data_IF_726444432725
#
_entry.id   IF_726444432725
#
_cell.length_a   1.000
_cell.length_b   1.000
_cell.length_c   1.000
_cell.angle_alpha   90.00
_cell.angle_beta   90.00
_cell.angle_gamma   90.00
#
_symmetry.space_group_name_H-M   'P 1'
#
loop_
_entity.id
_entity.type
_entity.pdbx_description
1 polymer ?
#
# COMPACT_ATOMS: atom_id res chain seq x y z
N UNK A 1 12.18 10.50 16.90
CA UNK A 1 11.16 8.96 17.29
C UNK A 1 12.52 8.23 16.11
N UNK A 2 12.58 6.60 16.52
CA UNK A 2 12.97 6.02 15.91
C UNK A 2 12.40 4.75 15.16
N UNK A 3 12.43 4.37 14.10
CA UNK A 3 11.99 3.61 13.32
C UNK A 3 12.72 1.95 13.94
N UNK A 4 12.61 1.09 14.54
CA UNK A 4 13.05 0.31 14.99
C UNK A 4 13.23 -1.07 14.25
N UNK A 5 12.59 -1.69 13.43
CA UNK A 5 12.18 -2.65 12.10
C UNK A 5 12.58 -3.80 12.73
N UNK A 6 11.43 -4.30 13.70
CA UNK A 6 11.21 -5.49 14.69
C UNK A 6 10.45 -5.67 13.75
N UNK A 7 10.88 -7.40 13.47
CA UNK A 7 9.91 -8.43 12.83
C UNK A 7 9.40 -7.58 11.41
N UNK A 8 10.34 -7.37 10.91
CA UNK A 8 10.02 -6.80 9.63
C UNK A 8 10.46 -7.68 8.36
N UNK A 9 9.36 -8.07 7.99
CA UNK A 9 9.56 -9.09 6.32
C UNK A 9 9.41 -8.52 5.00
N UNK A 10 10.32 -8.84 4.54
CA UNK A 10 11.02 -8.00 3.20
C UNK A 10 10.97 -8.94 2.40
N UNK A 11 10.30 -9.52 1.24
CA UNK A 11 10.21 -10.48 0.03
C UNK A 11 11.71 -10.31 -0.56
N UNK A 12 12.26 -11.20 -1.06
CA UNK A 12 13.68 -10.81 -2.07
C UNK A 12 13.54 -10.14 -3.07
N UNK A 13 12.13 -10.29 -3.86
CA UNK A 13 11.95 -9.56 -5.00
C UNK A 13 11.43 -8.16 -4.69
N UNK A 14 10.99 -7.68 -3.80
CA UNK A 14 10.63 -6.18 -3.60
C UNK A 14 11.85 -5.17 -3.65
N UNK A 15 11.51 -4.02 -4.22
CA UNK A 15 12.46 -2.62 -4.71
C UNK A 15 12.67 -2.02 -3.35
N UNK A 16 13.26 -1.50 -2.87
CA UNK A 16 13.36 -0.32 -1.76
C UNK A 16 14.44 0.37 -1.71
N UNK A 17 13.20 1.84 -2.40
CA UNK A 17 15.00 2.83 -2.30
C UNK A 17 15.64 3.29 -1.04
N UNK A 18 16.06 4.62 -1.35
CA UNK A 18 16.89 5.24 -0.89
C UNK A 18 15.75 6.35 0.36
N UNK A 19 16.13 6.15 1.48
CA UNK A 19 15.67 6.53 2.62
C UNK A 19 14.82 5.92 2.91
N UNK A 20 13.85 4.93 2.93
CA UNK A 20 12.95 4.14 2.80
C UNK A 20 12.57 3.89 4.40
N UNK A 21 11.75 4.05 5.47
CA UNK A 21 11.32 3.43 6.79
C UNK A 21 10.07 2.91 6.98
N UNK A 22 10.47 1.99 7.58
CA UNK A 22 9.48 0.48 7.39
C UNK A 22 9.34 0.34 9.03
N UNK A 23 8.15 0.55 9.89
CA UNK A 23 8.21 -0.24 11.04
C UNK A 23 7.75 -1.41 11.50
N UNK A 24 7.62 -1.60 13.01
CA UNK A 24 7.54 -3.03 13.21
C UNK A 24 6.84 -3.67 12.45
N UNK A 25 6.75 -4.88 12.81
CA UNK A 25 5.92 -5.83 12.17
C UNK A 25 4.98 -5.66 10.61
N UNK A 26 5.90 -5.16 10.12
CA UNK A 26 5.52 -4.61 8.79
C UNK A 26 5.25 -5.74 7.50
N UNK A 27 4.83 -6.08 6.88
CA UNK A 27 4.91 -7.15 5.99
C UNK A 27 5.19 -6.47 4.23
N UNK A 28 6.69 -6.94 3.73
CA UNK A 28 6.47 -6.29 1.94
C UNK A 28 6.38 -7.56 1.78
N UNK A 29 5.29 -7.86 0.49
CA UNK A 29 5.55 -9.09 -0.10
C UNK A 29 5.95 -8.97 -1.11
N UNK A 30 5.76 -9.93 -2.22
CA UNK A 30 6.56 -9.84 -3.50
C UNK A 30 6.32 -9.35 -4.68
N UNK A 31 7.69 -8.63 -5.39
CA UNK A 31 7.40 -7.92 -6.25
C UNK A 31 6.59 -6.42 -5.90
N UNK A 32 7.22 -6.25 -4.84
CA UNK A 32 6.97 -4.47 -4.28
C UNK A 32 7.91 -4.13 -4.75
N UNK A 33 7.47 -2.66 -5.05
CA UNK A 33 8.25 -1.88 -5.78
C UNK A 33 8.00 -0.38 -4.47
N UNK A 34 9.41 0.06 -3.70
CA UNK A 34 8.76 1.13 -2.37
C UNK A 34 10.05 2.23 -3.02
N UNK A 35 9.41 3.87 -3.45
CA UNK A 35 10.58 4.73 -4.29
C UNK A 35 10.90 5.49 -3.24
N UNK A 36 11.46 6.15 -3.43
CA UNK A 36 12.86 7.17 -2.32
C UNK A 36 11.64 7.66 -1.59
N UNK A 37 12.48 7.66 -0.21
CA UNK A 37 11.94 8.66 1.11
C UNK A 37 10.14 8.32 1.50
N UNK A 38 10.06 6.89 1.26
CA UNK A 38 8.91 6.41 1.73
C UNK A 38 8.56 6.17 3.03
N UNK A 39 7.66 6.70 4.15
CA UNK A 39 7.63 5.71 5.34
C UNK A 39 6.06 5.07 5.33
N UNK A 40 6.21 3.38 5.66
CA UNK A 40 5.52 2.66 6.28
C UNK A 40 5.49 2.78 7.32
N UNK A 41 4.31 3.01 8.10
CA UNK A 41 4.43 2.50 9.83
C UNK A 41 3.83 1.41 10.26
N UNK A 42 4.07 1.56 11.69
CA UNK A 42 3.93 -0.33 11.95
C UNK A 42 2.77 -0.79 11.98
N UNK A 43 3.11 -2.27 12.01
CA UNK A 43 2.00 -3.40 11.49
C UNK A 43 1.07 -2.94 10.22
N UNK A 44 1.64 -2.52 9.29
CA UNK A 44 1.28 -2.74 7.65
C UNK A 44 1.41 -4.19 6.96
N UNK A 45 0.41 -3.97 6.29
CA UNK A 45 1.14 -5.36 4.94
C UNK A 45 0.71 -4.16 3.07
N UNK A 46 1.86 -4.68 2.76
CA UNK A 46 2.03 -4.06 1.56
C UNK A 46 2.14 -5.15 0.22
N UNK A 47 1.48 -5.20 -0.62
CA UNK A 47 1.52 -6.19 -1.42
C UNK A 47 0.44 -7.53 -1.11
N UNK A 48 -0.31 -6.79 -0.18
CA UNK A 48 -0.65 -8.18 0.18
C UNK A 48 -1.80 -9.34 -0.96
N UNK A 49 -1.48 -10.57 -0.85
CA UNK A 49 -1.69 -11.26 -2.28
C UNK A 49 -3.72 -11.51 -2.36
N UNK A 50 -3.59 -11.96 -3.44
CA UNK A 50 -4.74 -11.91 -4.35
C UNK A 50 -5.34 -13.29 -3.88
N UNK A 51 -7.06 -13.31 -3.69
CA UNK A 51 -7.38 -14.54 -3.48
C UNK A 51 -6.77 -15.90 -3.95
N UNK A 52 -6.16 -15.95 -5.26
CA UNK A 52 -5.62 -17.56 -5.92
C UNK A 52 -4.21 -17.32 -5.52
N UNK A 53 -3.36 -16.85 -4.97
CA UNK A 53 -2.39 -16.88 -3.73
C UNK A 53 -2.63 -18.44 -3.04
N UNK A 54 -3.60 -18.41 -2.26
CA UNK A 54 -4.31 -20.00 -1.53
C UNK A 54 -4.78 -21.02 -2.08
N UNK A 55 -4.81 -20.87 -3.78
CA UNK A 55 -5.55 -21.87 -4.22
C UNK A 55 -4.49 -22.41 -6.10
N UNK A 56 -4.11 -21.66 -6.07
CA UNK A 56 -2.88 -22.14 -7.20
C UNK A 56 -1.22 -21.77 -6.78
N UNK A 57 -1.31 -23.13 -7.03
CA UNK A 57 0.48 -23.57 -6.80
C UNK A 57 1.63 -22.89 -7.88
N UNK A 58 1.04 -22.06 -9.02
CA UNK A 58 2.16 -20.99 -9.92
C UNK A 58 1.73 -19.78 -9.63
N UNK A 59 1.00 -19.65 -8.66
CA UNK A 59 1.00 -18.24 -7.91
C UNK A 59 1.98 -17.25 -8.62
N UNK A 60 2.32 -15.94 -8.99
CA UNK A 60 2.64 -15.13 -9.02
C UNK A 60 2.22 -13.62 -8.35
N UNK A 61 2.75 -12.99 -7.74
CA UNK A 61 1.76 -12.02 -6.82
C UNK A 61 2.45 -10.80 -8.16
N UNK A 62 1.07 -9.77 -8.09
CA UNK A 62 1.09 -9.07 -9.35
C UNK A 62 2.03 -7.87 -8.82
N UNK A 63 2.69 -6.81 -9.02
CA UNK A 63 3.10 -5.77 -9.02
C UNK A 63 2.22 -4.33 -7.84
N UNK A 64 3.32 -4.11 -6.72
CA UNK A 64 2.49 -2.90 -6.30
C UNK A 64 3.64 -1.91 -5.85
N UNK A 65 3.33 -0.58 -6.49
CA UNK A 65 4.08 0.41 -6.51
C UNK A 65 3.42 1.60 -5.99
N UNK A 66 4.77 1.65 -4.76
CA UNK A 66 4.55 3.07 -4.10
C UNK A 66 5.10 4.03 -4.24
N UNK A 67 4.66 5.21 -4.86
CA UNK A 67 5.60 6.03 -5.18
C UNK A 67 6.50 7.27 -4.26
N UNK A 68 7.26 7.79 -4.61
CA UNK A 68 8.35 8.62 -3.56
C UNK A 68 7.44 9.61 -2.73
N UNK A 69 8.04 9.72 -1.80
CA UNK A 69 7.18 10.41 -0.45
C UNK A 69 6.20 10.70 0.04
N UNK A 70 5.53 8.63 -0.56
CA UNK A 70 4.34 8.87 0.44
C UNK A 70 4.58 8.30 1.92
N UNK A 71 3.33 8.28 2.70
CA UNK A 71 3.07 8.24 4.11
C UNK A 71 2.00 7.18 4.62
N UNK A 72 2.65 5.84 4.64
CA UNK A 72 1.54 4.82 4.76
C UNK A 72 1.57 4.62 6.29
N UNK A 73 0.45 5.10 7.29
CA UNK A 73 0.23 4.72 8.22
C UNK A 73 -0.38 3.01 9.23
N UNK A 74 -0.40 3.43 10.40
CA UNK A 74 -0.21 1.98 10.66
C UNK A 74 -1.11 1.06 10.89
N UNK A 75 -1.22 -0.09 10.48
CA UNK A 75 -2.62 -1.16 10.62
C UNK A 75 -3.47 -0.66 8.94
N UNK A 76 -2.43 -0.33 8.09
CA UNK A 76 -2.83 -0.47 6.58
C UNK A 76 -2.36 -1.41 5.68
N UNK A 77 -3.27 -2.27 4.77
CA UNK A 77 -3.22 -3.10 4.20
C UNK A 77 -3.63 -2.35 2.84
N UNK A 78 -2.28 -2.61 2.04
CA UNK A 78 -2.49 -2.39 0.49
C UNK A 78 -1.84 -3.38 -0.30
N UNK A 79 -3.16 -3.94 -1.01
CA UNK A 79 -3.46 -5.37 -1.88
C UNK A 79 -2.75 -5.27 -3.06
N UNK A 80 -2.11 -6.44 -3.60
CA UNK A 80 -1.09 -5.99 -4.52
C UNK A 80 -1.71 -5.79 -6.14
N UNK A 81 -0.92 -5.45 -7.15
CA UNK A 81 -1.51 -4.96 -8.25
C UNK A 81 -2.33 -3.86 -8.19
N UNK A 82 -1.88 -2.81 -6.98
CA UNK A 82 -2.26 -0.86 -6.97
C UNK A 82 -1.11 -0.21 -7.28
N UNK A 83 -1.37 0.87 -7.49
CA UNK A 83 -0.16 1.77 -7.92
C UNK A 83 -0.64 3.38 -7.58
N UNK A 84 0.40 3.98 -6.48
CA UNK A 84 0.17 4.89 -5.91
C UNK A 84 1.45 5.69 -6.49
N UNK A 85 0.68 7.00 -6.93
CA UNK A 85 1.63 8.22 -7.50
C UNK A 85 2.61 8.84 -6.16
N UNK A 86 3.34 9.70 -6.44
CA UNK A 86 4.35 10.40 -5.28
C UNK A 86 3.25 11.34 -4.54
N UNK A 87 3.39 10.97 -3.07
CA UNK A 87 2.78 11.60 -2.26
C UNK A 87 1.69 11.50 -1.58
N UNK A 88 1.63 10.10 -1.68
CA UNK A 88 0.13 9.32 -1.53
C UNK A 88 0.36 8.93 0.04
N UNK A 89 -0.80 9.64 0.91
CA UNK A 89 -0.82 9.45 1.87
C UNK A 89 -2.05 8.47 2.83
N UNK A 90 -2.02 7.75 3.80
CA UNK A 90 -3.05 7.32 4.26
C UNK A 90 -3.34 7.86 5.79
N UNK A 91 -3.99 7.41 6.23
CA UNK A 91 -4.80 7.44 8.13
C UNK A 91 -4.15 6.02 8.11
N UNK A 92 -4.81 5.51 9.01
CA UNK A 92 -4.83 4.39 10.07
C UNK A 92 -5.24 3.71 9.58
N UNK A 93 -5.29 1.95 9.35
CA UNK A 93 -6.57 1.17 9.62
C UNK A 93 -7.06 1.35 8.05
N UNK A 94 -6.55 1.60 6.86
CA UNK A 94 -6.79 1.78 5.49
C UNK A 94 -6.91 0.74 4.54
N UNK A 95 -8.14 0.10 4.26
CA UNK A 95 -7.17 -0.97 3.42
C UNK A 95 -7.86 -0.46 1.93
N UNK A 96 -7.08 -0.73 0.91
CA UNK A 96 -7.05 -0.86 -0.37
C UNK A 96 -6.32 -1.78 -1.19
N UNK A 97 -7.84 -2.76 -1.81
CA UNK A 97 -7.58 -3.60 -2.57
C UNK A 97 -6.93 -4.17 -3.69
N UNK A 98 -7.17 -5.05 -4.53
CA UNK A 98 -6.59 -5.14 -5.87
C UNK A 98 -6.87 -4.09 -6.62
N UNK A 99 -6.32 -3.97 -7.98
CA UNK A 99 -6.48 -2.71 -8.95
C UNK A 99 -7.06 -1.51 -9.02
N UNK A 100 -6.52 -0.66 -7.82
CA UNK A 100 -6.35 0.20 -7.78
C UNK A 100 -5.28 1.23 -7.97
N UNK A 101 -5.88 2.45 -8.29
CA UNK A 101 -5.24 3.07 -9.15
C UNK A 101 -4.81 5.14 -8.57
N UNK A 102 -3.99 5.25 -7.89
CA UNK A 102 -3.75 6.96 -7.45
C UNK A 102 -3.56 7.43 -8.39
N UNK A 103 -3.53 8.72 -8.16
CA UNK A 103 -2.54 10.12 -9.16
C UNK A 103 -1.46 10.47 -8.26
N UNK A 104 -1.07 11.52 -7.96
CA UNK A 104 -0.40 12.03 -7.34
C UNK A 104 -0.84 12.75 -6.08
N UNK A 105 -0.66 12.72 -4.75
CA UNK A 105 -0.59 13.57 -4.00
C UNK A 105 -2.08 13.62 -3.56
N UNK A 106 -2.64 12.02 -3.54
CA UNK A 106 -3.88 11.82 -2.96
C UNK A 106 -3.63 11.08 -1.56
N UNK A 107 -5.09 11.78 -0.55
CA UNK A 107 -5.14 11.06 0.81
C UNK A 107 -6.27 10.81 0.96
N UNK A 108 -6.32 9.43 2.00
CA UNK A 108 -7.12 8.61 2.31
C UNK A 108 -7.44 8.35 3.38
N UNK A 109 -8.29 8.59 4.35
CA UNK A 109 -8.48 9.56 5.64
C UNK A 109 -8.67 8.02 6.43
N UNK A 110 -8.83 7.68 7.81
CA UNK A 110 -8.16 6.66 8.51
C UNK A 110 -9.56 5.92 8.04
N UNK A 111 -9.61 4.52 8.43
CA UNK A 111 -10.57 3.62 8.66
C UNK A 111 -11.95 3.35 7.11
N UNK A 112 -10.54 3.99 6.06
CA UNK A 112 -11.68 4.36 4.82
C UNK A 112 -11.11 2.55 4.38
N UNK A 113 -11.82 1.99 3.20
CA UNK A 113 -11.93 0.90 2.26
C UNK A 113 -12.25 1.44 1.33
N UNK A 114 -10.90 0.52 0.59
CA UNK A 114 -11.47 0.56 -1.13
C UNK A 114 -11.76 -0.49 -1.79
N UNK A 115 -12.66 -0.73 -2.35
CA UNK A 115 -12.56 -2.06 -2.42
C UNK A 115 -11.73 -2.56 -3.76
N UNK A 116 -11.20 -1.73 -4.39
CA UNK A 116 -10.50 -2.51 -6.21
C UNK A 116 -11.48 -1.91 -7.17
N UNK A 117 -10.64 -1.99 -8.08
CA UNK A 117 -10.79 -1.73 -9.13
C UNK A 117 -11.41 -0.52 -9.51
N UNK A 118 -10.48 0.39 -9.30
CA UNK A 118 -10.81 1.96 -8.90
C UNK A 118 -9.67 3.02 -9.39
N UNK A 119 -10.01 3.94 -10.22
CA UNK A 119 -9.17 5.05 -10.31
C UNK A 119 -9.80 6.39 -9.76
N UNK A 120 -8.54 6.86 -9.45
CA UNK A 120 -8.38 8.07 -8.53
C UNK A 120 -7.21 9.19 -9.78
N UNK A 121 -7.49 10.23 -9.95
CA UNK A 121 -7.06 11.12 -10.44
C UNK A 121 -5.83 12.25 -9.33
N UNK A 122 -5.45 13.37 -9.57
CA UNK A 122 -4.39 13.67 -8.66
C UNK A 122 -4.83 14.71 -7.77
N UNK A 123 -4.48 14.63 -6.54
CA UNK A 123 -5.26 15.62 -5.86
C UNK A 123 -6.58 14.88 -4.88
N UNK A 124 -6.79 13.66 -5.35
CA UNK A 124 -7.76 13.21 -4.37
C UNK A 124 -7.57 13.05 -3.25
N UNK A 125 -8.61 13.67 -2.40
CA UNK A 125 -8.97 13.43 -0.80
C UNK A 125 -10.12 12.75 -0.52
N UNK A 126 -10.12 11.54 0.32
CA UNK A 126 -11.32 10.93 0.55
C UNK A 126 -11.07 11.50 2.26
N UNK A 127 -12.24 12.11 2.95
CA UNK A 127 -12.12 11.66 4.48
C UNK A 127 -12.20 10.36 5.49
N UNK A 128 -12.02 10.51 6.36
CA UNK A 128 -12.12 9.43 7.30
C UNK A 128 -13.45 8.14 7.25
N UNK A 129 -13.35 7.10 7.35
CA UNK A 129 -14.45 6.08 7.30
C UNK A 129 -15.55 6.40 6.03
N UNK A 130 -14.31 6.24 4.86
CA UNK A 130 -15.40 6.59 3.49
C UNK A 130 -14.93 4.65 3.08
N UNK A 131 -16.36 4.55 1.99
CA UNK A 131 -16.04 3.24 1.68
C UNK A 131 -16.84 3.59 0.09
N UNK A 132 -15.76 2.79 -0.58
CA UNK A 132 -15.11 3.30 -1.98
C UNK A 132 -15.82 1.71 -2.71
N UNK A 133 -16.77 1.38 -3.26
CA UNK A 133 -17.19 0.09 -4.30
C UNK A 133 -16.14 -0.06 -5.25
N UNK A 134 -16.48 -0.93 -5.87
CA UNK A 134 -15.88 -1.59 -7.05
C UNK A 134 -15.69 -0.97 -8.44
N UNK A 135 -14.85 -0.91 -9.20
CA UNK A 135 -15.29 -0.25 -10.65
C UNK A 135 -15.20 1.10 -10.65
N UNK A 136 -15.49 2.13 -9.23
CA UNK A 136 -15.70 3.31 -9.44
C UNK A 136 -14.65 4.34 -10.03
N UNK A 137 -15.11 5.34 -10.60
CA UNK A 137 -13.95 6.12 -11.26
C UNK A 137 -14.66 7.41 -10.60
#
# INVERSE_FOLDING_TARGET
MKFNNRNVLISSSAKIGDNVKIGDNTVIYDNVIIEDNVTICNDCVIGEPLSSYYSDENYQNPPTLIGKDSVIRSHSIIYANSTFGEGFSTGHRVTIRENSKFGKFCRIGTVSDIQGFVEFGDYCWLHSNVHIGQKST
#
